data_IF_739161508661
#
_entry.id   IF_739161508661
#
_cell.length_a   1.000
_cell.length_b   1.000
_cell.length_c   1.000
_cell.angle_alpha   90.00
_cell.angle_beta   90.00
_cell.angle_gamma   90.00
#
_symmetry.space_group_name_H-M   'P 1'
#
loop_
_entity.id
_entity.type
_entity.pdbx_description
1 polymer ?
#
# COMPACT_ATOMS: atom_id res chain seq x y z
N UNK A 1 -6.59 -0.43 -24.28
CA UNK A 1 -6.58 -2.33 -23.72
C UNK A 1 -6.31 -3.07 -22.47
N UNK A 2 -6.91 -4.59 -22.21
CA UNK A 2 -7.04 -4.52 -20.91
C UNK A 2 -6.18 -6.01 -20.89
N UNK A 3 -5.45 -5.95 -19.85
CA UNK A 3 -4.65 -7.55 -19.43
C UNK A 3 -5.43 -8.79 -19.14
N UNK A 4 -5.39 -9.69 -19.63
CA UNK A 4 -5.56 -11.21 -19.66
C UNK A 4 -5.79 -11.82 -18.12
N UNK A 5 -7.24 -11.59 -17.35
CA UNK A 5 -7.42 -11.86 -16.78
C UNK A 5 -6.55 -13.14 -15.62
N UNK A 6 -6.24 -13.83 -16.20
CA UNK A 6 -4.96 -14.97 -15.59
C UNK A 6 -3.24 -13.97 -15.09
N UNK A 7 -3.24 -13.14 -15.70
CA UNK A 7 -1.88 -12.56 -15.42
C UNK A 7 -1.63 -11.93 -13.80
N UNK A 8 -0.99 -12.15 -13.35
CA UNK A 8 -0.72 -11.69 -11.93
C UNK A 8 -0.75 -9.90 -11.80
N UNK A 9 -1.41 -9.75 -10.67
CA UNK A 9 -1.26 -8.29 -10.37
C UNK A 9 0.05 -7.79 -10.75
N UNK A 10 1.00 -8.23 -9.89
CA UNK A 10 2.42 -7.76 -9.71
C UNK A 10 3.21 -7.69 -11.22
N UNK A 11 2.43 -8.47 -12.43
CA UNK A 11 3.47 -8.39 -13.67
C UNK A 11 2.46 -7.15 -14.41
N UNK A 12 1.00 -6.89 -13.89
CA UNK A 12 -0.12 -5.56 -14.70
C UNK A 12 0.99 -4.72 -13.98
N UNK A 13 0.93 -4.54 -13.01
CA UNK A 13 1.15 -3.48 -12.29
C UNK A 13 3.22 -3.17 -12.77
N UNK A 14 3.79 -4.03 -12.91
CA UNK A 14 5.38 -3.86 -13.36
C UNK A 14 5.11 -3.36 -15.09
N UNK A 15 4.48 -3.19 -15.97
CA UNK A 15 3.95 -2.84 -17.19
C UNK A 15 3.14 -2.04 -17.67
N UNK A 16 2.86 -1.09 -15.92
CA UNK A 16 2.00 0.44 -15.63
C UNK A 16 2.51 1.15 -16.15
N UNK A 17 1.96 2.08 -16.53
CA UNK A 17 2.76 4.02 -16.68
C UNK A 17 3.00 4.42 -15.18
N UNK A 18 2.42 3.68 -14.23
CA UNK A 18 2.20 4.35 -12.51
C UNK A 18 3.70 3.63 -12.33
N UNK A 19 4.25 2.06 -12.31
CA UNK A 19 5.16 1.40 -12.20
C UNK A 19 6.67 2.70 -12.64
N UNK A 20 6.49 2.92 -14.10
CA UNK A 20 7.40 4.02 -14.86
C UNK A 20 7.63 5.43 -13.98
N UNK A 21 6.76 5.59 -13.46
CA UNK A 21 6.46 7.19 -12.79
C UNK A 21 7.42 6.93 -11.48
N UNK A 22 6.47 5.90 -10.93
CA UNK A 22 7.22 5.02 -9.30
C UNK A 22 9.16 5.29 -9.27
N UNK A 23 9.14 4.71 -10.51
CA UNK A 23 10.73 4.46 -10.81
C UNK A 23 11.34 5.30 -10.76
N UNK A 24 11.07 6.56 -11.54
CA UNK A 24 11.06 7.71 -12.49
C UNK A 24 11.31 8.52 -10.74
N UNK A 25 10.78 8.40 -10.07
CA UNK A 25 10.39 9.33 -8.74
C UNK A 25 8.99 10.54 -9.01
N UNK A 26 8.52 10.25 -10.00
CA UNK A 26 7.89 11.43 -10.51
C UNK A 26 5.91 11.74 -10.06
N UNK A 27 6.49 10.10 -9.37
CA UNK A 27 4.58 9.72 -9.34
C UNK A 27 4.08 10.61 -7.84
N UNK A 28 5.23 10.17 -6.91
CA UNK A 28 5.31 10.17 -5.24
C UNK A 28 5.61 11.47 -5.13
N UNK A 29 5.17 12.57 -4.16
CA UNK A 29 5.47 13.94 -3.74
C UNK A 29 6.88 13.82 -2.89
N UNK A 30 7.92 14.27 -3.60
CA UNK A 30 9.25 14.22 -2.78
C UNK A 30 9.57 15.48 -1.70
N UNK A 31 8.89 16.70 -1.73
CA UNK A 31 8.95 16.94 -0.36
C UNK A 31 8.19 16.75 0.91
N UNK A 32 7.21 15.77 0.83
CA UNK A 32 7.32 15.13 1.91
C UNK A 32 7.71 14.00 2.65
N UNK A 33 9.23 14.15 2.40
CA UNK A 33 10.09 13.36 3.04
C UNK A 33 10.30 13.99 4.36
N UNK A 34 10.44 12.27 5.51
CA UNK A 34 11.23 12.48 6.35
C UNK A 34 11.90 11.51 7.39
N UNK A 35 12.78 11.97 7.86
CA UNK A 35 14.34 11.38 8.66
C UNK A 35 13.48 10.42 9.57
N UNK A 36 13.57 9.08 9.20
CA UNK A 36 13.53 7.95 10.24
C UNK A 36 14.42 6.85 10.56
N UNK A 37 15.02 6.54 11.87
CA UNK A 37 16.47 6.42 12.29
C UNK A 37 17.66 6.74 11.62
N UNK A 38 17.69 7.92 10.96
CA UNK A 38 18.55 8.06 10.27
C UNK A 38 18.26 7.78 8.51
N UNK A 39 17.42 6.97 8.19
CA UNK A 39 17.39 6.84 6.94
C UNK A 39 16.31 7.92 6.33
N UNK A 40 16.44 8.56 5.40
CA UNK A 40 15.75 9.36 4.26
C UNK A 40 14.36 8.88 3.76
N UNK A 41 13.64 9.22 4.21
CA UNK A 41 12.34 8.16 3.77
C UNK A 41 11.12 8.80 3.15
N UNK A 42 10.89 8.92 1.45
CA UNK A 42 10.19 9.62 0.80
C UNK A 42 8.98 8.97 1.06
N UNK A 43 7.69 9.50 0.74
CA UNK A 43 6.41 8.53 0.44
C UNK A 43 6.43 7.33 -0.07
N UNK A 44 5.66 6.25 0.66
CA UNK A 44 5.65 4.85 -0.22
C UNK A 44 4.53 4.57 -0.24
N UNK A 45 4.43 3.37 -1.28
CA UNK A 45 3.28 2.53 -1.84
C UNK A 45 3.34 1.80 -0.69
N UNK A 46 2.00 1.09 -0.22
CA UNK A 46 2.13 -0.36 0.38
C UNK A 46 1.64 -1.29 -0.12
N UNK A 47 2.57 -1.95 -0.96
CA UNK A 47 2.20 -3.24 -1.98
C UNK A 47 1.67 -4.43 -1.08
N UNK A 48 1.09 -5.71 -1.30
CA UNK A 48 1.32 -6.81 -1.44
C UNK A 48 2.23 -7.85 -0.83
N UNK A 49 2.39 -8.76 -0.53
CA UNK A 49 3.98 -9.87 -0.49
C UNK A 49 4.00 -10.16 -2.42
N UNK A 50 3.50 -10.03 -2.80
CA UNK A 50 3.69 -10.65 -4.50
C UNK A 50 4.49 -9.77 -5.25
N UNK A 51 4.23 -8.38 -4.58
CA UNK A 51 5.18 -7.06 -5.20
C UNK A 51 6.58 -6.75 -4.93
N UNK A 52 7.32 -6.26 -5.68
CA UNK A 52 8.72 -6.22 -5.73
C UNK A 52 9.10 -5.18 -4.72
N UNK A 53 9.99 -5.29 -3.11
CA UNK A 53 9.90 -4.31 -2.37
C UNK A 53 11.27 -3.53 -3.15
N UNK A 54 10.72 -2.06 -2.76
CA UNK A 54 11.64 -1.31 -3.76
C UNK A 54 11.92 0.04 -2.60
N UNK A 55 12.64 1.13 -3.07
CA UNK A 55 12.15 2.33 -2.20
C UNK A 55 11.38 3.53 -2.42
N UNK A 56 10.31 2.85 -2.91
CA UNK A 56 8.49 3.28 -3.37
C UNK A 56 8.34 2.43 -3.21
N UNK A 57 8.32 1.57 -2.56
CA UNK A 57 7.21 0.09 -2.40
C UNK A 57 7.28 -0.60 -1.73
N UNK A 58 6.64 -0.55 -0.20
CA UNK A 58 7.02 -1.22 0.83
C UNK A 58 5.88 -2.23 0.74
N UNK A 59 6.87 -3.68 1.44
CA UNK A 59 5.75 -4.51 1.86
C UNK A 59 6.14 -5.74 2.82
N UNK A 60 5.15 -6.41 3.49
CA UNK A 60 5.72 -7.30 4.47
C UNK A 60 6.68 -8.05 4.59
N UNK A 61 7.26 -8.06 5.11
CA UNK A 61 8.35 -9.50 5.94
C UNK A 61 7.36 -10.62 5.13
N UNK A 62 8.23 -11.58 4.29
CA UNK A 62 7.54 -13.00 4.76
C UNK A 62 7.78 -13.89 5.18
N UNK A 63 6.52 -14.34 5.81
CA UNK A 63 6.48 -15.53 6.95
C UNK A 63 7.17 -16.80 6.56
N UNK A 64 8.08 -16.82 7.21
CA UNK A 64 8.78 -18.59 6.83
C UNK A 64 9.01 -19.50 7.87
N UNK A 65 8.03 -19.01 9.15
CA UNK A 65 7.97 -19.69 10.27
C UNK A 65 8.88 -19.12 11.02
N UNK A 66 9.41 -17.90 10.98
CA UNK A 66 10.60 -17.88 11.75
C UNK A 66 10.73 -15.76 12.13
N UNK A 67 9.83 -15.39 11.79
CA UNK A 67 9.49 -13.86 11.96
C UNK A 67 9.81 -13.51 13.42
N UNK A 68 10.57 -12.17 13.54
CA UNK A 68 10.90 -11.88 14.90
C UNK A 68 9.59 -11.06 15.50
N UNK A 69 9.40 -10.73 16.35
CA UNK A 69 8.12 -10.11 17.00
C UNK A 69 7.80 -8.26 16.52
N UNK A 70 9.19 -8.17 16.37
CA UNK A 70 9.03 -6.51 15.53
C UNK A 70 8.79 -7.27 13.89
N UNK A 71 9.01 -7.65 13.31
CA UNK A 71 8.75 -8.29 12.33
C UNK A 71 7.51 -8.46 12.22
N UNK A 72 6.36 -9.01 12.75
CA UNK A 72 5.36 -9.57 13.14
C UNK A 72 4.41 -7.84 13.38
N UNK A 73 5.10 -7.41 14.50
CA UNK A 73 4.32 -5.90 14.85
C UNK A 73 4.22 -4.95 13.11
N UNK A 74 5.33 -5.04 12.79
CA UNK A 74 5.86 -4.72 11.08
C UNK A 74 4.56 -5.11 10.68
N UNK A 75 4.36 -6.40 10.27
CA UNK A 75 3.34 -7.11 9.27
C UNK A 75 1.70 -6.21 9.73
N UNK A 76 1.42 -6.65 11.19
CA UNK A 76 0.24 -6.13 11.73
C UNK A 76 -0.07 -4.77 11.49
N UNK A 77 0.98 -3.69 11.65
CA UNK A 77 0.63 -2.51 10.82
C UNK A 77 0.41 -2.62 9.29
N UNK A 78 1.37 -2.53 9.10
CA UNK A 78 0.96 -2.88 7.43
C UNK A 78 -0.32 -3.25 7.20
N UNK A 79 -0.47 -4.69 7.31
CA UNK A 79 -1.94 -5.11 7.33
C UNK A 79 -3.37 -3.94 7.16
N UNK A 80 -3.36 -3.64 8.74
CA UNK A 80 -4.06 -2.83 9.03
C UNK A 80 -4.34 -1.69 8.36
N UNK A 81 -3.45 -1.04 7.24
CA UNK A 81 -3.09 0.18 7.14
C UNK A 81 -3.62 -0.62 5.69
N UNK A 82 -3.23 -1.53 5.14
CA UNK A 82 -3.63 -1.92 3.70
C UNK A 82 -5.59 -2.32 3.47
N UNK A 83 -5.84 -2.61 4.77
CA UNK A 83 -7.49 -2.59 4.96
C UNK A 83 -8.68 -1.82 4.88
N UNK A 84 -7.70 -0.86 5.26
CA UNK A 84 -8.71 0.64 4.98
C UNK A 84 -8.97 0.82 3.54
N UNK A 85 -8.38 0.71 2.70
CA UNK A 85 -8.12 0.82 1.53
C UNK A 85 -8.84 -0.57 0.45
N UNK A 86 -8.50 -1.67 1.27
CA UNK A 86 -9.42 -2.73 0.47
C UNK A 86 -10.86 -2.66 0.92
N UNK A 87 -10.82 -2.07 2.38
CA UNK A 87 -12.62 -2.20 2.17
C UNK A 87 -13.50 -0.82 1.76
N UNK A 88 -12.77 0.31 1.55
CA UNK A 88 -12.96 1.12 0.78
C UNK A 88 -13.83 0.86 -0.40
N UNK A 89 -12.35 0.17 -1.25
CA UNK A 89 -12.52 -0.61 -2.96
C UNK A 89 -13.92 -1.70 -2.59
N UNK A 90 -13.92 -2.20 -1.68
CA UNK A 90 -15.18 -3.39 -1.85
C UNK A 90 -16.37 -2.97 -1.34
N UNK A 91 -16.15 -1.42 -0.59
CA UNK A 91 -17.67 -0.71 -0.18
C UNK A 91 -18.39 -0.31 -1.68
N UNK A 92 -17.12 0.60 -2.27
CA UNK A 92 -18.01 1.17 -4.01
C UNK A 92 -18.26 0.12 -4.50
N UNK A 93 -17.70 -1.21 -4.33
CA UNK A 93 -17.98 -2.68 -5.82
C UNK A 93 -19.26 -3.28 -5.14
N UNK A 94 -19.41 -2.99 -3.82
CA UNK A 94 -20.53 -3.74 -3.60
C UNK A 94 -21.72 -3.24 -3.35
N UNK A 95 -21.49 -1.88 -3.11
CA UNK A 95 -22.77 -0.84 -2.89
C UNK A 95 -23.49 0.04 -3.96
N UNK A 96 -22.53 -0.35 -4.64
CA UNK A 96 -22.73 1.01 -6.31
C UNK A 96 -22.51 -0.11 -7.56
N UNK A 97 -23.75 -0.55 -7.90
CA UNK A 97 -23.65 -1.11 -9.06
C UNK A 97 -23.51 -0.30 -10.05
N UNK A 98 -22.17 0.03 -10.31
CA UNK A 98 -21.93 0.69 -11.66
C UNK A 98 -20.92 -0.30 -12.18
N UNK A 99 -21.56 0.69 -13.66
CA UNK A 99 -20.90 0.72 -14.66
C UNK A 99 -19.12 0.76 -14.66
N UNK A 100 -18.28 -0.25 -15.21
CA UNK A 100 -16.73 0.35 -14.92
C UNK A 100 -16.48 1.51 -15.31
N UNK A 101 -16.77 2.07 -16.55
CA UNK A 101 -16.34 3.50 -17.13
C UNK A 101 -16.95 4.54 -15.96
N UNK A 102 -18.05 4.45 -14.93
CA UNK A 102 -18.11 5.32 -13.99
C UNK A 102 -17.39 4.99 -12.44
N UNK A 103 -16.91 3.64 -11.94
CA UNK A 103 -15.91 3.32 -10.73
C UNK A 103 -14.88 4.17 -10.94
N UNK A 104 -14.41 4.61 -11.97
CA UNK A 104 -12.87 5.33 -11.88
C UNK A 104 -13.53 6.97 -11.49
N UNK A 105 -14.50 7.29 -11.86
CA UNK A 105 -14.90 8.42 -11.63
C UNK A 105 -15.39 8.45 -10.22
N UNK A 106 -16.16 7.91 -9.69
CA UNK A 106 -16.68 7.48 -8.15
C UNK A 106 -15.58 7.78 -7.62
N UNK A 107 -14.57 6.63 -7.69
CA UNK A 107 -12.93 6.75 -6.72
C UNK A 107 -12.68 7.92 -7.03
N UNK A 108 -12.28 8.83 -8.03
CA UNK A 108 -11.81 9.70 -8.18
C UNK A 108 -12.58 11.35 -7.41
N UNK A 109 -13.98 11.09 -7.50
CA UNK A 109 -14.57 11.54 -6.06
C UNK A 109 -14.32 11.69 -4.91
N UNK A 110 -14.40 10.13 -4.89
CA UNK A 110 -14.19 9.54 -3.61
C UNK A 110 -12.93 10.26 -3.04
N UNK A 111 -11.99 10.58 -3.80
CA UNK A 111 -10.76 10.84 -3.36
C UNK A 111 -10.16 12.72 -3.13
N UNK A 112 -11.39 12.94 -3.96
CA UNK A 112 -11.18 14.21 -4.08
C UNK A 112 -12.00 15.00 -2.94
N UNK A 113 -13.30 14.22 -2.54
CA UNK A 113 -13.74 14.74 -0.92
C UNK A 113 -12.79 14.57 -0.04
N UNK A 114 -12.11 13.41 0.32
CA UNK A 114 -11.44 13.02 0.91
C UNK A 114 -10.37 13.94 1.39
N UNK A 115 -9.88 14.47 0.70
CA UNK A 115 -8.45 15.47 0.52
C UNK A 115 -8.84 16.63 0.84
N UNK A 116 -10.33 17.27 0.86
CA UNK A 116 -10.72 18.17 0.88
C UNK A 116 -11.51 18.40 2.30
N UNK A 117 -11.95 16.95 3.15
CA UNK A 117 -12.22 16.94 4.50
C UNK A 117 -10.95 17.23 5.31
N UNK A 118 -9.23 16.15 4.57
CA UNK A 118 -8.68 16.64 5.44
C UNK A 118 -8.05 17.90 5.44
N UNK A 119 -7.63 18.53 4.01
CA UNK A 119 -7.33 19.91 4.14
C UNK A 119 -8.56 20.76 5.28
N UNK A 120 -9.69 20.51 5.02
CA UNK A 120 -10.29 21.60 6.65
C UNK A 120 -9.95 20.88 7.86
N UNK A 121 -9.07 19.55 7.90
CA UNK A 121 -8.80 19.03 9.85
C UNK A 121 -9.87 18.51 10.07
N UNK A 122 -10.75 18.04 9.12
CA UNK A 122 -12.13 17.40 9.70
C UNK A 122 -12.12 16.09 10.78
N UNK A 123 -12.29 16.08 11.47
CA UNK A 123 -12.03 14.87 12.33
C UNK A 123 -12.70 13.56 11.99
N UNK A 124 -11.47 12.08 11.68
CA UNK A 124 -12.47 10.69 10.95
C UNK A 124 -12.81 10.07 12.54
N UNK A 125 -14.16 9.45 12.51
CA UNK A 125 -14.64 8.44 13.53
C UNK A 125 -14.43 7.45 13.22
N UNK A 126 -13.36 6.79 14.21
CA UNK A 126 -12.88 5.61 14.30
C UNK A 126 -13.79 4.67 14.44
N UNK A 127 -15.67 4.80 14.75
CA UNK A 127 -16.26 3.88 14.43
C UNK A 127 -16.47 3.70 12.98
N UNK A 128 -16.63 4.32 12.27
CA UNK A 128 -16.62 3.95 10.59
C UNK A 128 -15.34 2.60 10.54
N UNK A 129 -14.33 2.06 10.98
CA UNK A 129 -13.82 1.23 11.27
C UNK A 129 -14.20 -0.16 11.77
N UNK A 130 -15.18 -0.08 12.67
CA UNK A 130 -15.30 -0.68 13.44
C UNK A 130 -16.01 -2.26 12.33
N UNK A 131 -16.79 -2.12 11.43
CA UNK A 131 -17.29 -3.10 10.29
C UNK A 131 -15.69 -3.17 9.21
N UNK A 132 -14.92 -2.93 9.68
CA UNK A 132 -13.65 -3.34 8.14
C UNK A 132 -12.60 -4.76 9.30
N UNK A 133 -13.08 -6.11 8.41
CA UNK A 133 -12.74 -7.30 8.52
C UNK A 133 -11.05 -6.93 8.23
N UNK A 134 -10.15 -7.29 9.14
CA UNK A 134 -9.15 -7.70 8.88
C UNK A 134 -8.72 -8.43 8.24
N UNK A 135 -8.30 -8.98 6.89
CA UNK A 135 -7.95 -10.01 6.11
C UNK A 135 -6.29 -10.28 6.52
N UNK A 136 -5.44 -11.16 7.67
CA UNK A 136 -4.49 -10.78 7.60
C UNK A 136 -3.98 -11.94 6.38
N UNK A 137 -3.91 -11.43 4.72
CA UNK A 137 -3.90 -12.25 3.97
C UNK A 137 -2.26 -12.36 3.51
N UNK A 138 -1.14 -13.57 4.48
CA UNK A 138 -0.26 -13.49 4.56
C UNK A 138 -0.22 -14.69 2.57
N UNK A 139 -0.36 -14.08 1.69
CA UNK A 139 0.31 -14.61 0.99
C UNK A 139 1.98 -15.14 0.88
N UNK A 140 2.47 -16.26 0.35
CA UNK A 140 3.80 -16.27 0.42
C UNK A 140 4.71 -15.58 -0.94
N UNK A 141 5.76 -14.34 -0.13
CA UNK A 141 6.49 -13.89 -1.20
C UNK A 141 7.45 -14.85 -1.87
N UNK A 142 7.52 -14.21 -3.18
CA UNK A 142 8.58 -14.70 -4.30
C UNK A 142 10.06 -14.47 -3.24
N UNK A 143 10.70 -15.74 -2.95
CA UNK A 143 11.92 -16.03 -2.19
C UNK A 143 13.22 -15.37 -3.26
N UNK A 144 13.15 -15.34 -4.47
CA UNK A 144 13.93 -15.35 -4.61
C UNK A 144 14.17 -13.70 -5.68
N UNK A 145 13.10 -12.98 -4.84
CA UNK A 145 13.04 -11.43 -5.56
C UNK A 145 14.14 -10.72 -4.80
N UNK A 146 15.55 -10.42 -5.98
CA UNK A 146 16.65 -9.26 -5.31
C UNK A 146 15.78 -7.93 -4.76
N UNK A 147 16.60 -7.86 -3.40
CA UNK A 147 16.14 -6.50 -2.94
C UNK A 147 16.99 -5.43 -2.69
N UNK A 148 16.61 -4.33 -2.78
CA UNK A 148 17.61 -3.22 -3.36
C UNK A 148 17.81 -2.74 -1.76
N UNK A 149 19.22 -2.89 -1.68
CA UNK A 149 19.64 -2.70 -0.11
C UNK A 149 19.24 -1.32 0.22
N UNK A 150 18.93 -0.02 -0.44
CA UNK A 150 18.23 0.99 0.04
C UNK A 150 17.03 0.80 0.38
N UNK A 151 16.10 -0.26 -0.15
CA UNK A 151 14.63 -1.15 0.02
C UNK A 151 14.59 -1.47 1.57
N UNK A 152 15.50 -2.24 1.98
CA UNK A 152 15.68 -2.77 2.89
C UNK A 152 16.08 -2.11 4.02
N UNK A 153 16.99 -1.11 4.25
CA UNK A 153 17.44 0.49 5.13
C UNK A 153 16.03 1.05 5.41
N UNK A 154 15.61 1.34 4.25
CA UNK A 154 14.19 1.57 4.99
C UNK A 154 12.87 1.12 5.89
N UNK A 155 12.66 0.32 5.22
CA UNK A 155 12.06 -0.99 5.61
C UNK A 155 12.75 -1.17 6.99
N UNK A 156 14.09 -1.55 7.53
CA UNK A 156 14.38 -1.60 8.77
C UNK A 156 14.40 -0.49 10.01
N UNK A 157 14.51 0.73 9.09
CA UNK A 157 14.31 1.81 9.79
C UNK A 157 12.84 1.96 10.24
N UNK A 158 11.99 2.10 9.42
CA UNK A 158 10.40 1.71 9.78
C UNK A 158 9.79 1.38 10.45
N UNK A 159 10.29 -0.46 10.85
CA UNK A 159 10.10 -1.56 11.82
C UNK A 159 10.58 -0.80 13.00
N UNK A 160 11.99 -0.09 13.05
CA UNK A 160 12.41 0.48 14.51
C UNK A 160 11.02 1.23 15.29
N UNK A 161 10.71 2.36 14.41
CA UNK A 161 9.92 3.05 14.88
C UNK A 161 8.45 2.55 15.79
N UNK A 162 7.78 1.23 14.85
CA UNK A 162 6.86 0.60 15.08
C UNK A 162 6.76 -0.11 16.43
N UNK A 163 7.96 -0.20 16.87
CA UNK A 163 7.83 -0.86 18.28
C UNK A 163 7.41 -0.27 18.69
#
# INVERSE_FOLDING_TARGET
VGWPGKVHDARVFKNSPLFAMCCARAFLPVDKSVMISGEHVLPLILGDSAYALSNWLMKPYIDRGNLTPEECSFNIKHSTARVVVENAFRSIGKRLDLKVENACNVIAACCVLHNYCEMQNESFDDKWLNDIYIHAGVCPGDPNQRQNPNAIAIREAIKRVLI
#
